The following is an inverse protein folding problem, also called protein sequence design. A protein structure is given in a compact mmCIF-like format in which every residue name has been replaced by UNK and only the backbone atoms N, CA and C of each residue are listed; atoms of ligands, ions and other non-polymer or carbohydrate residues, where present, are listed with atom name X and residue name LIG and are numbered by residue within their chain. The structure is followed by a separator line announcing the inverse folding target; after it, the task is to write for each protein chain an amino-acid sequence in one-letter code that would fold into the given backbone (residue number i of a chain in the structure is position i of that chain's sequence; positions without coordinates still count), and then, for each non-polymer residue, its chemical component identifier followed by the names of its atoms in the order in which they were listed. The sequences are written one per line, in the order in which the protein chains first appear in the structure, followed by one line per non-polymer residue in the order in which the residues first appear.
data_IF_707241099893
#
_entry.id   IF_707241099893
#
_cell.length_a   1.000
_cell.length_b   1.000
_cell.length_c   1.000
_cell.angle_alpha   90.00
_cell.angle_beta   90.00
_cell.angle_gamma   90.00
#
_symmetry.space_group_name_H-M   'P 1'
#
loop_
_entity.id
_entity.type
_entity.pdbx_description
1 polymer ?
#
# COMPACT_ATOMS: atom_id res chain seq x y z
N UNK A 1 25.13 15.40 -10.49
CA UNK A 1 24.19 15.58 -11.08
C UNK A 1 23.51 14.48 -11.45
N UNK A 2 23.46 13.30 -11.76
CA UNK A 2 23.22 11.83 -12.22
C UNK A 2 22.59 11.45 -11.15
N UNK A 3 22.90 11.54 -10.04
CA UNK A 3 22.32 11.37 -8.48
C UNK A 3 21.46 12.25 -8.11
N UNK A 4 21.59 13.09 -8.05
CA UNK A 4 20.14 14.32 -7.80
C UNK A 4 19.20 13.75 -8.64
N UNK A 5 19.41 13.66 -10.17
CA UNK A 5 18.06 12.99 -10.93
C UNK A 5 17.60 11.94 -10.24
N UNK A 6 18.81 10.95 -10.17
CA UNK A 6 18.04 9.46 -9.34
C UNK A 6 17.48 9.41 -8.36
N UNK A 7 17.65 10.35 -7.63
CA UNK A 7 16.97 10.66 -6.22
C UNK A 7 15.73 11.47 -6.41
N UNK A 8 15.93 12.18 -7.38
CA UNK A 8 14.60 12.84 -7.52
C UNK A 8 13.50 12.04 -8.07
N UNK A 9 13.95 10.92 -9.23
CA UNK A 9 12.94 10.59 -9.92
C UNK A 9 12.46 9.05 -8.74
N UNK A 10 13.51 8.66 -7.91
CA UNK A 10 13.32 7.37 -6.75
C UNK A 10 12.13 8.17 -5.81
N UNK A 11 12.33 9.77 -5.49
CA UNK A 11 11.48 10.44 -4.46
C UNK A 11 10.38 10.41 -5.05
N UNK A 12 9.98 11.01 -6.47
CA UNK A 12 8.61 11.08 -6.75
C UNK A 12 7.78 9.41 -6.75
N UNK A 13 8.19 8.32 -7.60
CA UNK A 13 8.27 7.06 -7.60
C UNK A 13 7.27 6.66 -6.36
N UNK A 14 8.70 6.97 -4.93
CA UNK A 14 8.32 6.71 -3.84
C UNK A 14 6.75 6.98 -3.30
N UNK A 15 6.61 8.43 -3.39
CA UNK A 15 5.51 9.45 -3.30
C UNK A 15 4.27 8.51 -4.22
N UNK A 16 4.37 7.99 -4.96
CA UNK A 16 3.16 7.70 -5.79
C UNK A 16 3.08 6.14 -5.04
N UNK A 17 3.63 5.70 -5.03
CA UNK A 17 3.52 4.65 -4.40
C UNK A 17 2.73 4.06 -2.97
N UNK A 18 2.99 5.20 -1.88
CA UNK A 18 2.69 5.71 -0.89
C UNK A 18 1.00 6.34 -1.11
N UNK A 19 1.06 7.12 -2.20
CA UNK A 19 -0.19 7.42 -2.37
C UNK A 19 -1.24 6.44 -2.83
N UNK A 20 -0.86 5.20 -3.39
CA UNK A 20 -1.62 4.30 -3.36
C UNK A 20 -1.74 3.35 -2.67
N UNK A 21 -0.91 3.00 -1.77
CA UNK A 21 -0.62 2.26 -0.46
C UNK A 21 -1.97 3.20 0.61
N UNK A 22 -1.94 4.36 0.78
CA UNK A 22 -3.06 4.86 1.35
C UNK A 22 -4.42 4.33 0.89
N UNK A 23 -4.66 4.82 -0.29
CA UNK A 23 -5.98 4.51 -1.00
C UNK A 23 -6.39 2.54 -0.55
N UNK A 24 -5.43 2.05 -0.79
CA UNK A 24 -5.87 0.34 -0.44
C UNK A 24 -6.03 0.73 1.27
N UNK A 25 -5.38 0.89 2.11
CA UNK A 25 -5.60 1.40 3.30
C UNK A 25 -7.39 1.73 3.84
N UNK A 26 -7.40 3.26 3.17
CA UNK A 26 -8.43 3.23 3.74
C UNK A 26 -9.63 2.03 2.80
N UNK A 27 -9.41 1.29 1.84
CA UNK A 27 -10.58 0.52 1.52
C UNK A 27 -10.48 -0.77 2.42
N UNK A 28 -9.81 -1.25 3.01
CA UNK A 28 -9.24 -2.23 3.84
C UNK A 28 -10.04 -1.28 4.87
N UNK A 29 -9.98 -0.23 5.71
CA UNK A 29 -10.34 0.13 6.81
C UNK A 29 -12.20 0.52 6.76
N UNK A 30 -12.41 0.47 5.60
CA UNK A 30 -13.88 0.39 4.96
C UNK A 30 -14.37 -0.86 4.79
N UNK A 31 -14.02 -1.26 4.27
CA UNK A 31 -14.29 -3.23 3.95
C UNK A 31 -14.77 -3.40 6.02
N UNK A 32 -13.99 -3.44 6.56
CA UNK A 32 -13.26 -3.82 7.99
C UNK A 32 -14.65 -3.41 8.79
N UNK A 33 -15.13 -2.08 8.31
CA UNK A 33 -15.87 -1.67 9.04
C UNK A 33 -17.72 -1.86 8.47
N UNK A 34 -17.37 -2.14 7.28
CA UNK A 34 -18.96 -2.25 6.78
C UNK A 34 -18.88 -4.09 7.28
N UNK A 35 -18.35 -4.72 7.41
CA UNK A 35 -18.44 -6.54 7.93
C UNK A 35 -18.55 -6.17 9.25
N UNK A 36 -17.91 -5.53 9.90
CA UNK A 36 -18.20 -5.23 11.21
C UNK A 36 -20.00 -4.86 11.40
N UNK A 37 -20.35 -4.02 10.76
CA UNK A 37 -21.69 -3.80 10.86
C UNK A 37 -22.42 -5.15 10.01
N UNK A 38 -22.19 -5.38 9.39
CA UNK A 38 -22.83 -6.73 9.03
C UNK A 38 -22.88 -7.83 9.57
N UNK A 39 -22.20 -8.75 10.56
CA UNK A 39 -21.47 -9.35 11.15
C UNK A 39 -22.70 -9.85 11.79
N UNK A 40 -23.83 -9.36 11.53
CA UNK A 40 -25.16 -10.24 12.66
C UNK A 40 -26.25 -10.68 11.46
N UNK A 41 -25.87 -10.46 10.46
CA UNK A 41 -26.59 -10.88 8.83
C UNK A 41 -26.12 -11.58 8.03
N UNK A 42 -24.56 -11.96 8.17
CA UNK A 42 -24.16 -12.72 7.64
C UNK A 42 -24.26 -14.33 7.56
N UNK A 43 -24.79 -15.00 8.31
CA UNK A 43 -25.73 -16.03 7.98
C UNK A 43 -27.17 -16.12 7.27
N UNK A 44 -27.49 -14.94 6.86
CA UNK A 44 -28.72 -14.45 6.03
C UNK A 44 -28.48 -14.41 4.53
N UNK A 45 -26.99 -13.37 4.56
CA UNK A 45 -26.40 -13.12 3.42
C UNK A 45 -25.38 -13.60 3.24
N UNK A 46 -25.50 -14.86 3.16
CA UNK A 46 -23.48 -15.57 2.99
C UNK A 46 -22.84 -14.45 1.54
N UNK A 47 -23.54 -14.73 0.12
CA UNK A 47 -22.85 -14.33 -0.97
C UNK A 47 -22.60 -12.84 -0.90
N UNK A 48 -22.73 -11.80 0.13
CA UNK A 48 -23.13 -11.04 0.35
C UNK A 48 -21.24 -11.10 1.82
N UNK A 49 -21.63 -11.59 2.66
CA UNK A 49 -20.33 -11.85 3.11
C UNK A 49 -19.26 -12.17 2.52
N UNK A 50 -19.40 -13.39 1.52
CA UNK A 50 -18.39 -13.92 1.03
C UNK A 50 -17.50 -12.44 0.11
N UNK A 51 -18.28 -12.02 -0.28
CA UNK A 51 -18.07 -10.45 -1.24
C UNK A 51 -17.02 -9.41 -0.41
N UNK A 52 -17.28 -9.51 0.76
CA UNK A 52 -16.51 -8.57 1.46
C UNK A 52 -15.32 -9.07 1.99
N UNK A 53 -14.86 -10.67 2.47
CA UNK A 53 -13.76 -10.88 2.50
C UNK A 53 -12.89 -10.88 1.59
N UNK A 54 -13.73 -11.77 0.06
CA UNK A 54 -12.52 -11.71 -0.87
C UNK A 54 -12.03 -10.13 -1.32
N UNK A 55 -12.63 -8.99 -1.04
CA UNK A 55 -12.47 -7.54 -1.37
C UNK A 55 -11.02 -7.37 -0.24
N UNK A 56 -11.73 -7.65 0.68
CA UNK A 56 -10.49 -7.28 1.68
C UNK A 56 -9.25 -8.05 1.63
N UNK A 57 -9.08 -9.79 1.11
CA UNK A 57 -8.00 -10.17 1.06
C UNK A 57 -7.57 -9.90 0.06
N UNK A 58 -8.04 -9.31 -1.27
CA UNK A 58 -7.14 -8.71 -1.94
C UNK A 58 -6.89 -7.65 -1.88
N UNK A 59 -7.46 -6.43 -1.22
CA UNK A 59 -7.20 -5.54 -0.72
C UNK A 59 -5.89 -5.34 0.23
N UNK A 60 -5.54 -6.34 0.94
CA UNK A 60 -4.59 -6.80 1.47
C UNK A 60 -2.99 -7.03 1.21
N UNK A 61 -3.30 -8.13 0.37
CA UNK A 61 -2.43 -8.50 -0.88
C UNK A 61 -1.72 -7.61 -1.61
N UNK A 62 -2.46 -6.76 -1.97
CA UNK A 62 -2.26 -5.90 -3.00
C UNK A 62 -1.31 -5.04 -2.09
N UNK A 63 -1.98 -4.55 -0.98
CA UNK A 63 -0.97 -3.24 0.10
C UNK A 63 0.11 -3.67 0.70
N UNK A 64 0.14 -5.29 0.76
CA UNK A 64 1.70 -5.65 0.61
C UNK A 64 2.53 -5.99 0.29
N UNK A 65 2.24 -6.19 -1.08
CA UNK A 65 2.90 -5.29 -2.29
C UNK A 65 3.07 -4.34 -2.31
N UNK A 66 2.38 -3.36 -2.54
CA UNK A 66 2.69 -1.82 -2.43
C UNK A 66 3.96 -1.55 -1.01
N UNK A 67 3.69 -2.17 -0.21
CA UNK A 67 4.55 -1.75 1.12
C UNK A 67 5.65 -2.24 0.71
N UNK A 68 5.96 -3.53 0.54
CA UNK A 68 7.27 -4.32 -0.42
C UNK A 68 8.15 -2.95 -1.04
N UNK A 69 7.18 -2.95 -1.98
CA UNK A 69 7.86 -1.91 -2.83
C UNK A 69 8.42 -0.22 -2.13
N UNK A 70 7.57 0.13 -1.20
CA UNK A 70 7.91 1.21 -0.55
C UNK A 70 9.14 1.09 0.01
N UNK A 71 9.52 -0.05 0.65
CA UNK A 71 10.36 -0.09 1.45
C UNK A 71 11.67 -0.22 1.00
N UNK A 72 11.45 -1.01 -0.49
CA UNK A 72 12.61 -1.35 -1.72
C UNK A 72 13.04 0.25 -1.80
N UNK A 73 12.23 0.81 -2.39
CA UNK A 73 12.46 2.52 -2.53
C UNK A 73 13.22 3.12 -1.75
N UNK A 74 12.64 3.47 -0.44
CA UNK A 74 13.42 3.81 0.91
C UNK A 74 14.99 3.15 1.06
N UNK A 75 14.93 1.91 0.46
CA UNK A 75 16.63 1.34 0.20
C UNK A 75 17.63 1.95 -0.32
N UNK A 76 16.86 1.89 -1.51
CA UNK A 76 17.27 2.87 -2.91
C UNK A 76 17.75 4.43 -2.99
N UNK A 77 16.79 5.29 -1.91
CA UNK A 77 17.30 6.61 -1.84
C UNK A 77 18.41 6.59 -0.82
N UNK A 78 17.86 5.68 0.40
CA UNK A 78 19.26 6.02 1.50
C UNK A 78 20.80 5.40 0.84
N UNK A 79 20.92 4.66 -0.01
CA UNK A 79 22.22 4.03 -0.47
C UNK A 79 22.21 5.34 -1.42
N UNK A 80 21.00 6.26 -2.71
CA UNK A 80 21.72 7.04 -3.15
C UNK A 80 22.38 7.99 -2.52
N UNK A 81 21.51 8.84 -1.43
CA UNK A 81 21.62 9.79 -0.57
C UNK A 81 23.33 9.33 0.22
N UNK A 82 23.53 8.43 0.48
CA UNK A 82 25.16 7.65 1.10
C UNK A 82 26.00 8.08 0.43
N UNK A 83 25.52 7.42 -1.12
CA UNK A 83 27.14 7.99 -2.22
C UNK A 83 27.07 9.11 -2.06
N UNK A 84 25.95 9.90 -2.56
CA UNK A 84 26.32 11.29 -2.68
C UNK A 84 26.85 12.04 -1.30
N UNK A 85 26.51 12.13 -0.29
CA UNK A 85 27.35 12.35 1.13
C UNK A 85 28.89 12.22 1.21
N UNK A 86 29.07 10.39 0.17
CA UNK A 86 30.39 10.43 0.56
C UNK A 86 31.52 11.18 -0.56
N UNK A 87 31.19 12.17 -1.10
CA UNK A 87 31.87 13.03 -1.87
C UNK A 87 32.10 14.37 -1.02
#
# INVERSE_FOLDING_TARGET
MLKNQEFSRLHKEYNNQVVKYNEYIRRIIRTKFEMSVFWRYKKDYPADWTRMVEKLTADRKSSDILKETIVSLKGKMRQCNAEYNQK
#
